data_IF_881462276209
#
_entry.id   IF_881462276209
#
_cell.length_a   1.000
_cell.length_b   1.000
_cell.length_c   1.000
_cell.angle_alpha   90.00
_cell.angle_beta   90.00
_cell.angle_gamma   90.00
#
_symmetry.space_group_name_H-M   'P 1'
#
loop_
_entity.id
_entity.type
_entity.pdbx_description
1 polymer ?
#
# COMPACT_ATOMS: atom_id res chain seq x y z
N UNK A 1 11.78 -20.00 42.72
CA UNK A 1 10.91 -18.66 42.78
C UNK A 1 9.90 -18.56 41.92
N UNK A 2 8.68 -18.74 42.23
CA UNK A 2 7.07 -19.37 41.34
C UNK A 2 7.38 -18.01 41.17
N UNK A 3 6.69 -17.10 39.77
CA UNK A 3 5.90 -16.01 39.24
C UNK A 3 4.67 -15.98 39.94
N UNK A 4 4.58 -14.85 40.52
CA UNK A 4 3.23 -14.51 41.14
C UNK A 4 2.38 -14.38 39.90
N UNK A 5 1.69 -15.14 39.89
CA UNK A 5 0.32 -14.59 39.01
C UNK A 5 -0.66 -14.10 39.58
N UNK A 6 -0.90 -12.99 39.36
CA UNK A 6 -2.27 -12.07 39.95
C UNK A 6 -3.43 -12.42 39.53
N UNK A 7 -4.05 -12.46 40.96
CA UNK A 7 -5.49 -13.35 41.22
C UNK A 7 -6.82 -13.30 39.83
N UNK A 8 -6.48 -12.19 39.11
CA UNK A 8 -7.72 -12.17 37.66
C UNK A 8 -7.50 -13.34 36.73
N UNK A 9 -6.37 -14.04 36.75
CA UNK A 9 -6.10 -14.98 35.60
C UNK A 9 -7.12 -15.96 35.67
N UNK A 10 -8.02 -16.22 36.82
CA UNK A 10 -9.00 -17.60 36.28
C UNK A 10 -10.48 -17.23 35.93
N UNK A 11 -10.46 -16.60 35.06
CA UNK A 11 -12.44 -16.44 34.46
C UNK A 11 -12.66 -17.33 33.75
N UNK A 12 -13.54 -18.06 33.55
CA UNK A 12 -14.34 -18.80 32.67
C UNK A 12 -15.58 -17.53 32.18
N UNK A 13 -15.89 -17.91 30.53
CA UNK A 13 -17.05 -17.07 29.73
C UNK A 13 -18.30 -17.67 30.54
N UNK A 14 -19.18 -16.62 31.20
CA UNK A 14 -20.48 -16.82 31.60
C UNK A 14 -21.44 -16.60 30.09
N UNK A 15 -22.70 -17.06 29.81
CA UNK A 15 -23.67 -16.39 28.91
C UNK A 15 -23.97 -15.15 29.05
N UNK A 16 -23.67 -13.84 28.17
CA UNK A 16 -23.63 -12.71 27.73
C UNK A 16 -22.27 -12.17 27.56
N UNK A 17 -21.69 -12.90 27.45
CA UNK A 17 -20.34 -12.41 26.77
C UNK A 17 -19.32 -11.17 28.56
N UNK A 18 -19.67 -11.20 29.38
CA UNK A 18 -18.93 -10.54 30.90
C UNK A 18 -18.41 -11.67 31.27
N UNK A 19 -17.00 -11.79 31.19
CA UNK A 19 -15.91 -12.40 32.34
C UNK A 19 -16.70 -12.14 33.37
N UNK A 20 -16.46 -12.84 34.94
CA UNK A 20 -16.85 -12.88 36.15
C UNK A 20 -15.35 -13.55 36.49
N UNK A 21 -14.80 -12.60 37.20
CA UNK A 21 -13.92 -13.48 38.06
C UNK A 21 -14.12 -14.32 39.50
N UNK A 22 -13.48 -15.28 39.88
CA UNK A 22 -13.96 -16.14 40.72
C UNK A 22 -14.32 -15.35 41.98
N UNK A 23 -13.51 -14.29 41.92
CA UNK A 23 -13.95 -13.63 43.47
C UNK A 23 -14.69 -12.34 43.58
N UNK A 24 -15.86 -12.64 43.06
CA UNK A 24 -16.97 -11.39 42.83
C UNK A 24 -16.53 -9.92 42.34
N UNK A 25 -15.54 -9.46 41.75
CA UNK A 25 -15.13 -8.29 41.46
C UNK A 25 -15.83 -8.20 39.63
N UNK A 26 -16.03 -7.25 38.89
CA UNK A 26 -15.98 -7.15 37.97
C UNK A 26 -14.54 -7.12 37.53
N UNK A 27 -13.90 -8.12 36.40
CA UNK A 27 -13.02 -8.13 35.92
C UNK A 27 -12.82 -6.50 34.90
N UNK A 28 -11.53 -5.69 34.84
CA UNK A 28 -11.47 -4.34 33.98
C UNK A 28 -11.11 -5.49 32.38
N UNK A 29 -11.82 -4.97 31.65
CA UNK A 29 -11.90 -5.41 30.63
C UNK A 29 -10.61 -4.35 29.55
N UNK A 30 -9.97 -4.94 28.65
CA UNK A 30 -9.08 -4.42 27.95
C UNK A 30 -9.50 -3.98 26.10
N UNK A 31 -9.86 -3.47 25.49
CA UNK A 31 -9.39 -3.21 24.35
C UNK A 31 -8.00 -3.05 23.55
N UNK A 32 -7.64 -4.31 23.01
CA UNK A 32 -6.14 -4.46 22.35
C UNK A 32 -5.75 -3.55 20.87
N UNK A 33 -4.78 -3.04 21.48
CA UNK A 33 -4.27 -1.80 20.53
C UNK A 33 -3.00 -2.44 19.55
N UNK A 34 -2.71 -2.63 18.47
CA UNK A 34 -1.71 -3.02 17.30
C UNK A 34 -1.32 -2.09 16.23
N UNK A 35 0.65 -1.91 16.40
CA UNK A 35 0.42 -1.20 15.31
C UNK A 35 1.95 -1.34 14.64
N UNK A 36 2.02 -1.62 13.05
CA UNK A 36 2.73 -2.26 12.26
C UNK A 36 3.22 -1.81 10.98
N UNK A 37 4.36 -1.39 10.95
CA UNK A 37 5.38 -0.40 9.64
C UNK A 37 5.17 -1.63 8.56
N UNK A 38 4.69 -1.11 7.35
CA UNK A 38 4.35 -1.61 6.30
C UNK A 38 3.84 -3.11 5.80
N UNK A 39 2.90 -3.02 4.80
CA UNK A 39 2.90 -4.52 4.33
C UNK A 39 3.62 -5.45 4.33
N UNK A 40 4.81 -5.28 4.06
CA UNK A 40 5.96 -6.20 3.95
C UNK A 40 6.61 -7.27 5.11
N UNK A 41 6.38 -6.20 6.44
CA UNK A 41 6.89 -6.46 7.75
C UNK A 41 5.40 -7.24 7.74
N UNK A 42 3.93 -7.02 7.57
CA UNK A 42 3.09 -7.72 8.13
C UNK A 42 3.12 -9.26 7.52
N UNK A 43 3.54 -9.56 6.32
CA UNK A 43 3.92 -10.74 5.61
C UNK A 43 4.93 -11.53 6.44
N UNK A 44 5.76 -11.12 7.44
CA UNK A 44 6.56 -11.96 8.39
C UNK A 44 5.80 -11.98 9.50
N UNK A 45 4.91 -11.74 10.17
CA UNK A 45 3.71 -11.80 11.20
C UNK A 45 4.47 -11.47 12.28
N UNK A 46 6.05 -11.98 12.54
CA UNK A 46 7.07 -11.73 13.55
C UNK A 46 6.54 -10.26 14.64
N UNK A 47 6.45 -9.56 14.02
CA UNK A 47 6.29 -8.01 14.93
C UNK A 47 4.82 -8.27 15.27
N UNK A 48 4.25 -8.30 14.90
CA UNK A 48 2.28 -8.33 15.27
C UNK A 48 2.57 -9.80 16.32
N UNK A 49 2.76 -10.59 16.17
CA UNK A 49 2.77 -12.06 16.99
C UNK A 49 3.43 -12.02 18.20
N UNK A 50 4.68 -10.90 18.21
CA UNK A 50 5.20 -10.68 19.37
C UNK A 50 4.10 -9.78 20.26
N UNK A 51 3.87 -8.56 19.48
CA UNK A 51 2.70 -7.94 20.22
C UNK A 51 1.71 -8.81 20.94
N UNK A 52 1.03 -9.70 19.87
CA UNK A 52 -0.03 -10.22 20.20
C UNK A 52 -0.05 -11.05 21.44
N UNK A 53 1.56 -11.64 21.99
CA UNK A 53 1.65 -12.88 22.39
C UNK A 53 1.97 -11.86 24.36
N UNK A 54 2.75 -10.76 23.98
CA UNK A 54 2.46 -9.80 25.06
C UNK A 54 1.08 -9.31 26.24
N UNK A 55 0.74 -8.97 24.68
CA UNK A 55 -0.93 -8.76 25.21
C UNK A 55 -1.77 -9.79 25.61
N UNK A 56 -1.68 -11.44 25.37
CA UNK A 56 -2.09 -12.45 25.95
C UNK A 56 -1.40 -12.98 26.87
N UNK A 57 -0.15 -12.90 26.89
CA UNK A 57 0.51 -12.89 28.33
C UNK A 57 0.10 -11.93 30.08
N UNK A 58 -0.09 -10.83 29.11
CA UNK A 58 -0.92 -9.85 30.32
C UNK A 58 -2.42 -10.04 30.51
N UNK A 59 -3.12 -9.32 29.50
CA UNK A 59 -4.62 -9.67 29.44
C UNK A 59 -5.10 -11.22 29.41
N UNK A 60 -4.81 -11.47 28.77
CA UNK A 60 -5.56 -13.08 28.98
C UNK A 60 -7.06 -13.19 27.95
N UNK A 61 -7.47 -13.30 28.52
CA UNK A 61 -8.75 -13.65 27.97
C UNK A 61 -9.54 -12.62 28.22
N UNK A 62 -9.25 -11.35 29.27
CA UNK A 62 -9.98 -9.94 29.61
C UNK A 62 -10.36 -8.86 28.06
N UNK A 63 -8.98 -9.71 26.99
CA UNK A 63 -9.19 -8.64 25.84
C UNK A 63 -10.64 -8.85 25.09
N UNK A 64 -11.79 -7.82 24.97
CA UNK A 64 -12.57 -7.50 24.16
C UNK A 64 -12.89 -7.71 22.65
N UNK A 65 -11.72 -7.05 22.41
CA UNK A 65 -11.42 -6.67 20.45
C UNK A 65 -10.32 -6.31 20.60
N UNK A 66 -9.74 -6.45 19.26
CA UNK A 66 -8.70 -6.27 18.68
C UNK A 66 -8.19 -4.79 17.66
N UNK A 67 -7.92 -4.28 17.95
CA UNK A 67 -7.67 -3.28 16.85
C UNK A 67 -6.32 -2.57 16.00
N UNK A 68 -5.71 -3.33 14.97
CA UNK A 68 -4.66 -2.79 13.89
C UNK A 68 -4.57 -1.93 12.96
N UNK A 69 -3.91 -0.94 13.25
CA UNK A 69 -3.62 -0.16 12.61
C UNK A 69 -1.97 -0.59 11.59
N UNK A 70 -2.06 -0.57 10.44
CA UNK A 70 -0.82 -0.79 9.40
C UNK A 70 -0.34 0.21 8.56
N UNK A 71 0.29 0.67 9.44
CA UNK A 71 1.07 2.46 8.95
C UNK A 71 1.74 1.84 7.74
N UNK A 72 1.77 2.83 6.66
CA UNK A 72 2.98 3.01 5.81
C UNK A 72 3.86 4.19 5.83
N UNK A 73 5.36 3.98 6.65
CA UNK A 73 6.21 4.77 6.86
C UNK A 73 6.12 5.86 7.96
N UNK A 74 6.57 7.15 7.56
CA UNK A 74 6.91 8.12 9.10
C UNK A 74 5.06 9.10 8.67
N UNK A 75 4.13 8.30 8.42
CA UNK A 75 2.56 8.88 8.00
C UNK A 75 1.84 8.78 9.34
N UNK A 76 1.50 9.38 10.37
CA UNK A 76 0.52 9.29 11.41
C UNK A 76 -1.06 9.90 10.66
N UNK A 77 -0.95 9.92 9.45
CA UNK A 77 -2.40 10.65 9.06
C UNK A 77 -3.93 9.48 9.06
N UNK A 78 -3.62 7.91 8.84
CA UNK A 78 -4.79 7.03 9.26
C UNK A 78 -4.46 5.88 10.14
N UNK A 79 -5.06 6.71 11.49
CA UNK A 79 -5.53 5.90 12.07
C UNK A 79 -6.06 5.67 12.79
N UNK A 80 -7.65 5.11 11.88
CA UNK A 80 -8.70 5.13 12.13
C UNK A 80 -9.21 3.43 12.82
N UNK A 81 -8.17 2.63 12.90
CA UNK A 81 -8.52 1.67 13.64
C UNK A 81 -8.09 1.96 15.30
N UNK A 82 -6.81 2.99 15.76
CA UNK A 82 -7.46 3.62 17.42
C UNK A 82 -8.51 4.12 17.63
N UNK A 83 -9.14 5.38 16.51
CA UNK A 83 -10.10 5.98 17.04
C UNK A 83 -11.21 5.03 16.91
N UNK A 84 -11.49 4.04 16.43
CA UNK A 84 -12.39 2.84 16.44
C UNK A 84 -12.08 1.87 18.32
N UNK A 85 -10.88 1.82 18.62
CA UNK A 85 -10.45 1.51 19.54
C UNK A 85 -11.01 2.10 21.12
N UNK A 86 -10.73 3.53 20.89
CA UNK A 86 -10.79 4.60 21.53
C UNK A 86 -12.54 4.53 22.15
N UNK A 87 -13.23 4.81 21.28
CA UNK A 87 -14.72 4.65 21.10
C UNK A 87 -15.31 3.73 21.86
N UNK A 88 -14.73 2.38 21.64
CA UNK A 88 -15.02 1.18 22.11
C UNK A 88 -14.86 1.16 23.63
N UNK A 89 -13.26 1.70 23.64
CA UNK A 89 -12.84 1.61 25.22
C UNK A 89 -14.29 2.61 26.05
N UNK A 90 -14.67 3.75 25.59
CA UNK A 90 -15.33 4.78 26.35
C UNK A 90 -17.22 3.96 26.05
N UNK A 91 -17.44 3.49 25.18
CA UNK A 91 -18.71 2.76 25.14
C UNK A 91 -18.77 1.53 26.21
N UNK A 92 -18.11 0.64 26.11
CA UNK A 92 -17.59 -0.13 26.99
C UNK A 92 -17.18 0.12 28.86
N UNK A 93 -16.37 1.42 29.05
CA UNK A 93 -16.12 1.94 30.02
C UNK A 93 -14.59 0.80 30.14
N UNK A 94 -14.04 0.23 29.24
CA UNK A 94 -13.15 -0.43 29.35
C UNK A 94 -11.50 0.04 28.82
N UNK A 95 -10.37 -0.42 29.45
CA UNK A 95 -9.57 0.04 29.09
C UNK A 95 -8.32 -0.33 27.95
N UNK A 96 -7.80 0.48 27.41
CA UNK A 96 -6.67 0.61 26.55
C UNK A 96 -5.64 -0.33 26.93
N UNK A 97 -4.94 -1.17 26.34
CA UNK A 97 -4.18 -1.94 26.44
C UNK A 97 -3.25 -1.78 25.04
N UNK A 98 -2.03 -1.28 25.08
CA UNK A 98 -0.87 -1.80 24.23
C UNK A 98 0.38 -2.38 24.46
N UNK A 99 0.95 -3.30 23.87
CA UNK A 99 1.94 -4.18 23.84
C UNK A 99 3.35 -3.48 24.50
N UNK A 100 3.77 -1.85 23.87
CA UNK A 100 4.93 -1.05 24.70
C UNK A 100 4.31 0.31 24.46
N UNK A 101 4.80 1.05 25.08
CA UNK A 101 4.99 2.47 25.30
C UNK A 101 4.62 3.35 23.79
N UNK A 102 6.06 2.76 23.23
CA UNK A 102 6.28 3.44 22.03
C UNK A 102 5.27 2.74 20.66
N UNK A 103 4.35 1.74 21.07
CA UNK A 103 3.04 1.75 19.99
C UNK A 103 2.43 2.07 19.68
N UNK A 104 2.07 3.21 20.95
CA UNK A 104 0.50 4.26 21.17
C UNK A 104 1.08 5.05 20.22
N UNK A 105 1.77 6.22 20.58
CA UNK A 105 2.37 7.46 19.99
C UNK A 105 3.55 7.90 19.33
N UNK A 106 3.78 8.65 18.84
CA UNK A 106 5.10 8.94 18.21
C UNK A 106 5.65 10.48 18.73
N UNK A 107 4.39 11.19 19.50
CA UNK A 107 4.57 12.16 20.31
C UNK A 107 4.19 12.09 21.78
N UNK A 108 4.85 12.72 22.73
CA UNK A 108 4.37 12.72 24.23
C UNK A 108 3.15 12.82 24.12
N UNK A 109 2.66 14.60 23.59
CA UNK A 109 1.41 15.11 23.52
C UNK A 109 0.03 14.47 23.15
N UNK A 110 0.80 13.90 22.29
CA UNK A 110 -0.90 12.97 21.56
C UNK A 110 -0.78 11.14 22.74
N UNK A 111 0.12 11.24 23.35
CA UNK A 111 0.02 9.85 23.96
C UNK A 111 -0.63 10.24 25.28
N UNK A 112 -0.40 11.48 25.69
CA UNK A 112 -1.08 11.53 27.09
C UNK A 112 -2.59 12.25 26.52
N UNK A 113 -2.56 12.95 25.35
CA UNK A 113 -3.99 13.21 25.16
C UNK A 113 -5.03 12.06 24.79
N UNK A 114 -4.43 10.85 24.32
CA UNK A 114 -5.20 9.65 24.84
C UNK A 114 -5.23 9.03 26.12
N UNK A 115 -4.33 9.15 26.75
CA UNK A 115 -4.42 8.83 28.54
C UNK A 115 -5.77 9.24 29.13
N UNK A 116 -5.68 11.07 28.62
CA UNK A 116 -6.74 11.89 29.12
C UNK A 116 -7.84 11.32 28.56
N UNK A 117 -8.32 10.95 27.53
CA UNK A 117 -9.57 11.06 27.15
C UNK A 117 -10.43 9.89 27.26
N UNK A 118 -8.95 9.04 27.62
CA UNK A 118 -9.42 7.74 28.35
C UNK A 118 -9.69 7.31 30.01
N UNK A 119 -9.44 8.47 31.03
CA UNK A 119 -9.27 8.90 32.32
C UNK A 119 -8.55 8.22 32.80
N UNK A 120 -7.36 7.97 32.49
CA UNK A 120 -6.17 7.23 32.98
C UNK A 120 -6.56 5.57 33.07
N UNK A 121 -7.43 4.93 32.21
CA UNK A 121 -7.51 3.99 31.92
C UNK A 121 -6.77 3.05 30.60
N UNK A 122 -5.41 3.98 30.29
CA UNK A 122 -4.34 3.15 29.47
C UNK A 122 -3.28 2.26 29.84
N UNK A 123 -2.69 0.78 29.14
CA UNK A 123 -2.00 -0.02 30.15
C UNK A 123 -0.99 -0.18 29.07
N UNK A 124 0.13 0.06 29.55
CA UNK A 124 1.11 -0.71 28.35
C UNK A 124 1.80 -1.57 29.08
N UNK A 125 1.88 -2.95 28.28
CA UNK A 125 2.61 -4.33 29.17
C UNK A 125 3.50 -4.38 29.35
N UNK A 126 4.38 -3.18 28.93
CA UNK A 126 5.88 -3.37 29.36
C UNK A 126 6.09 -2.68 30.61
N UNK A 127 4.94 -1.95 31.33
CA UNK A 127 4.69 -1.28 32.68
C UNK A 127 3.29 -1.80 33.11
N UNK A 128 3.64 -3.00 34.04
CA UNK A 128 1.92 -3.12 34.35
C UNK A 128 1.50 -2.31 35.44
N UNK A 129 0.17 -1.43 36.00
CA UNK A 129 0.29 -0.46 36.95
C UNK A 129 0.48 0.80 36.97
N UNK A 130 0.96 1.16 35.75
CA UNK A 130 1.69 3.00 35.56
C UNK A 130 0.54 3.85 36.05
N UNK A 131 1.55 4.53 37.42
CA UNK A 131 0.37 5.84 37.21
C UNK A 131 0.74 6.97 36.15
N UNK A 132 0.18 8.33 35.96
CA UNK A 132 -0.15 9.31 34.72
C UNK A 132 1.36 9.65 34.88
N UNK A 133 2.47 9.68 35.97
CA UNK A 133 3.25 10.14 36.12
C UNK A 133 4.36 9.38 35.78
N UNK A 134 4.91 8.30 35.63
CA UNK A 134 5.37 6.67 35.21
C UNK A 134 5.41 6.74 33.00
N UNK A 135 4.10 7.00 33.05
CA UNK A 135 3.60 7.07 31.70
C UNK A 135 4.11 8.46 30.96
N UNK A 136 3.57 9.34 31.85
CA UNK A 136 4.53 10.63 31.11
C UNK A 136 6.33 10.45 30.76
N UNK A 137 6.77 9.71 31.64
CA UNK A 137 8.43 9.47 31.88
C UNK A 137 8.47 8.49 30.23
N UNK A 138 7.77 7.28 30.66
CA UNK A 138 7.93 6.56 29.32
C UNK A 138 7.31 7.26 28.15
N UNK A 139 6.83 7.93 27.76
CA UNK A 139 6.38 8.52 26.54
C UNK A 139 7.33 9.77 25.92
N UNK A 140 8.23 10.47 26.65
CA UNK A 140 9.75 11.21 26.68
C UNK A 140 10.86 10.12 26.33
N UNK A 141 10.82 8.83 27.35
CA UNK A 141 11.86 8.42 26.64
C UNK A 141 11.84 7.98 25.74
N UNK A 142 10.77 7.28 25.04
CA UNK A 142 10.28 6.89 23.58
C UNK A 142 10.20 7.92 23.00
N UNK A 143 9.77 8.82 22.86
CA UNK A 143 10.22 10.10 21.84
C UNK A 143 11.66 10.40 21.57
N UNK A 144 12.44 10.86 22.81
CA UNK A 144 13.98 11.04 22.84
C UNK A 144 15.06 9.78 21.84
N UNK A 145 14.28 8.95 22.65
CA UNK A 145 15.13 7.33 21.35
C UNK A 145 15.18 7.67 19.92
N UNK A 146 13.87 8.26 19.39
CA UNK A 146 12.85 8.39 18.38
C UNK A 146 14.26 9.32 17.54
N UNK A 147 14.37 10.17 18.67
CA UNK A 147 15.10 11.86 17.67
C UNK A 147 16.16 11.31 17.54
N UNK A 148 17.12 10.26 18.62
CA UNK A 148 18.46 9.58 18.61
C UNK A 148 18.43 9.14 17.63
N UNK A 149 17.82 8.53 16.96
CA UNK A 149 17.84 7.26 16.06
C UNK A 149 18.11 8.13 14.95
N UNK A 150 16.94 8.87 15.32
CA UNK A 150 17.09 10.18 13.62
C UNK A 150 18.63 10.64 13.72
N UNK A 151 19.11 11.29 14.33
CA UNK A 151 20.02 12.58 14.35
C UNK A 151 21.42 10.87 14.35
N UNK A 152 21.37 9.94 15.08
CA UNK A 152 22.37 9.22 14.41
C UNK A 152 22.17 8.37 13.09
N UNK A 153 21.39 7.97 12.77
CA UNK A 153 20.77 8.00 10.91
C UNK A 153 21.82 9.24 10.22
N UNK A 154 20.98 10.42 10.54
CA UNK A 154 21.69 11.22 9.53
C UNK A 154 22.90 11.81 9.18
N UNK A 155 24.09 11.79 10.66
CA UNK A 155 24.97 11.61 11.46
C UNK A 155 26.08 10.65 10.23
N UNK A 156 25.55 9.50 10.34
CA UNK A 156 25.86 7.98 9.50
C UNK A 156 25.85 8.24 8.03
N UNK A 157 24.26 9.12 7.61
CA UNK A 157 24.27 8.76 6.02
C UNK A 157 25.61 10.05 5.51
N UNK A 158 25.48 11.51 6.29
CA UNK A 158 25.95 12.09 6.09
C UNK A 158 27.96 12.24 6.40
N UNK A 159 28.14 11.23 7.01
CA UNK A 159 29.67 10.53 7.14
C UNK A 159 30.04 9.72 5.87
N UNK A 160 29.00 8.78 5.62
CA UNK A 160 28.98 8.18 4.49
C UNK A 160 29.14 9.47 2.89
N UNK A 161 28.36 10.03 2.87
CA UNK A 161 27.81 10.73 2.02
C UNK A 161 29.60 11.81 1.86
N UNK A 162 30.18 12.17 3.28
CA UNK A 162 31.92 12.94 2.50
C UNK A 162 32.60 11.88 2.02
N UNK A 163 32.66 10.58 2.57
CA UNK A 163 33.55 9.65 2.04
C UNK A 163 33.06 9.43 0.48
N UNK A 164 32.15 8.64 0.52
CA UNK A 164 31.65 8.37 -0.95
C UNK A 164 31.16 9.06 -1.86
N UNK A 165 31.19 10.50 -1.54
CA UNK A 165 30.51 11.81 -2.46
C UNK A 165 29.09 11.70 -3.31
N UNK A 166 28.57 10.82 -2.74
CA UNK A 166 26.90 10.38 -2.91
C UNK A 166 26.24 9.71 -1.93
N UNK A 167 24.78 10.61 -2.01
CA UNK A 167 23.76 10.01 -1.19
C UNK A 167 23.04 8.89 -1.78
N UNK A 168 23.16 7.89 -1.46
CA UNK A 168 22.63 6.78 -2.07
C UNK A 168 20.81 6.65 -0.82
N UNK A 169 19.92 7.27 -1.42
CA UNK A 169 18.40 6.78 -0.43
C UNK A 169 17.92 5.79 -1.33
N UNK A 170 17.04 4.85 -0.35
CA UNK A 170 16.49 3.66 -1.01
C UNK A 170 17.14 2.57 -2.28
N UNK A 171 18.59 2.90 -2.10
CA UNK A 171 19.27 1.69 -2.88
C UNK A 171 19.80 2.82 -4.19
N UNK A 172 18.96 4.11 -4.12
CA UNK A 172 19.19 4.83 -5.66
C UNK A 172 19.82 6.25 -5.06
N UNK A 173 20.66 6.41 -5.99
CA UNK A 173 21.77 7.53 -6.10
C UNK A 173 20.76 8.96 -6.06
N UNK A 174 21.00 10.26 -5.14
CA UNK A 174 19.89 11.13 -4.93
C UNK A 174 20.71 12.04 -6.56
N UNK A 175 19.46 12.30 -7.42
CA UNK A 175 19.56 13.20 -8.29
C UNK A 175 19.73 12.25 -9.21
N UNK A 176 19.93 10.91 -10.01
CA UNK A 176 20.01 10.39 -10.29
C UNK A 176 19.02 10.78 -11.97
N UNK A 177 19.77 11.03 -13.13
CA UNK A 177 19.00 11.24 -14.13
C UNK A 177 17.61 9.97 -14.58
N UNK A 178 16.72 9.71 -14.32
CA UNK A 178 15.58 8.84 -14.98
C UNK A 178 15.04 9.06 -16.26
N UNK A 179 15.08 9.89 -16.80
CA UNK A 179 14.77 10.38 -18.02
C UNK A 179 14.70 8.73 -18.92
N UNK A 180 15.87 8.55 -19.30
CA UNK A 180 15.69 7.17 -19.98
C UNK A 180 14.82 5.66 -19.20
N UNK A 181 15.82 5.41 -18.04
CA UNK A 181 14.45 4.60 -17.11
C UNK A 181 12.89 4.60 -17.33
N UNK A 182 12.36 6.02 -17.38
CA UNK A 182 11.14 6.42 -17.56
C UNK A 182 10.68 6.56 -18.78
N UNK A 183 11.82 6.31 -20.07
CA UNK A 183 11.27 6.23 -21.11
C UNK A 183 10.95 4.24 -21.55
N UNK A 184 11.75 4.19 -20.96
CA UNK A 184 12.04 2.49 -20.71
C UNK A 184 10.19 1.88 -20.27
N UNK A 185 10.39 2.52 -19.22
CA UNK A 185 8.78 2.21 -18.55
C UNK A 185 7.62 2.83 -19.19
N UNK A 186 7.96 3.82 -19.85
CA UNK A 186 6.81 4.04 -20.51
C UNK A 186 6.32 3.12 -22.08
N UNK A 187 7.46 2.75 -22.18
CA UNK A 187 7.54 1.45 -24.00
C UNK A 187 6.83 0.38 -23.47
N UNK A 188 7.21 -0.22 -22.06
CA UNK A 188 7.22 -1.44 -21.79
C UNK A 188 5.58 -1.33 -21.12
N UNK A 189 5.20 -0.25 -21.09
CA UNK A 189 3.67 0.06 -20.40
C UNK A 189 3.12 0.14 -21.70
N UNK A 190 3.52 0.80 -22.58
CA UNK A 190 2.94 0.58 -23.83
C UNK A 190 2.74 -0.17 -24.71
N UNK A 191 3.79 -1.21 -24.99
CA UNK A 191 3.70 -2.56 -25.55
C UNK A 191 2.91 -3.57 -24.66
N UNK A 192 2.70 -3.45 -23.78
CA UNK A 192 1.74 -4.39 -22.41
C UNK A 192 0.14 -4.19 -22.86
N UNK A 193 0.57 -2.29 -23.32
CA UNK A 193 -0.99 -2.30 -23.56
C UNK A 193 -1.74 -2.31 -24.47
N UNK A 194 -0.44 -2.81 -26.12
CA UNK A 194 -1.45 -2.83 -26.95
C UNK A 194 -1.60 -4.38 -26.93
N UNK A 195 -0.61 -5.60 -26.29
CA UNK A 195 -0.96 -6.67 -26.39
C UNK A 195 -1.61 -7.64 -25.73
N UNK A 196 -2.63 -6.68 -24.97
CA UNK A 196 -3.88 -6.50 -24.29
C UNK A 196 -5.02 -6.04 -24.81
N UNK A 197 -5.15 -5.12 -25.85
CA UNK A 197 -5.53 -3.86 -26.60
C UNK A 197 -6.17 -5.16 -28.20
N UNK A 198 -5.20 -5.99 -28.40
CA UNK A 198 -5.40 -6.82 -29.65
C UNK A 198 -6.53 -7.79 -29.33
N UNK A 199 -6.86 -8.76 -28.52
CA UNK A 199 -8.07 -9.46 -28.54
C UNK A 199 -9.59 -8.91 -28.42
N UNK A 200 -9.52 -7.79 -27.91
CA UNK A 200 -10.52 -7.12 -27.56
C UNK A 200 -10.72 -6.09 -29.06
N UNK A 201 -9.97 -5.71 -29.40
CA UNK A 201 -9.57 -5.28 -30.94
C UNK A 201 -10.08 -5.67 -32.13
N UNK A 202 -9.89 -7.11 -31.99
CA UNK A 202 -9.91 -7.79 -33.18
C UNK A 202 -11.39 -8.60 -33.13
N UNK A 203 -12.11 -8.53 -31.60
CA UNK A 203 -13.35 -8.79 -31.43
C UNK A 203 -14.25 -7.60 -32.12
N UNK A 204 -14.14 -6.55 -31.76
CA UNK A 204 -14.64 -5.41 -31.88
C UNK A 204 -14.91 -5.32 -33.83
N UNK A 205 -13.67 -5.10 -34.50
CA UNK A 205 -13.67 -5.40 -35.84
C UNK A 205 -14.67 -5.80 -36.86
N UNK A 206 -15.13 -7.91 -35.66
CA UNK A 206 -15.99 -8.50 -36.72
C UNK A 206 -17.36 -7.81 -36.12
N UNK A 207 -17.23 -7.40 -35.00
CA UNK A 207 -19.32 -6.66 -34.66
C UNK A 207 -19.36 -4.85 -35.70
N UNK A 208 -18.10 -4.46 -35.94
CA UNK A 208 -18.25 -3.28 -36.59
C UNK A 208 -18.69 -3.24 -37.94
N UNK A 209 -17.75 -4.72 -38.64
CA UNK A 209 -18.34 -5.48 -39.95
C UNK A 209 -19.90 -5.88 -40.12
N UNK A 210 -20.51 -5.85 -38.91
CA UNK A 210 -21.89 -6.26 -38.53
C UNK A 210 -22.51 -5.22 -38.74
N UNK A 211 -22.03 -3.57 -38.74
CA UNK A 211 -22.87 -2.70 -38.57
C UNK A 211 -23.42 -2.17 -37.15
N UNK A 212 -22.68 -3.30 -36.13
CA UNK A 212 -22.99 -2.62 -34.52
C UNK A 212 -22.42 -1.20 -34.28
N UNK A 213 -22.76 -0.24 -33.51
CA UNK A 213 -22.22 0.88 -32.74
C UNK A 213 -21.40 0.26 -31.62
N UNK A 214 -20.19 1.68 -32.08
CA UNK A 214 -19.31 1.49 -30.88
C UNK A 214 -19.61 1.10 -29.59
N UNK A 215 -21.30 1.98 -28.88
CA UNK A 215 -21.54 1.63 -27.70
C UNK A 215 -22.21 0.44 -27.17
N UNK A 216 -22.60 -0.03 -28.47
CA UNK A 216 -22.58 -1.68 -28.35
C UNK A 216 -21.90 -2.88 -28.20
N UNK A 217 -20.85 -2.49 -28.84
CA UNK A 217 -19.85 -3.33 -28.74
C UNK A 217 -19.13 -3.40 -27.04
N UNK A 218 -19.14 -1.58 -26.91
CA UNK A 218 -18.88 -1.34 -25.50
C UNK A 218 -19.37 -2.24 -24.54
N UNK A 219 -20.74 -2.52 -24.71
CA UNK A 219 -21.35 -2.98 -23.79
C UNK A 219 -21.32 -4.69 -23.60
N UNK A 220 -21.29 -5.25 -24.63
CA UNK A 220 -20.55 -6.49 -25.09
C UNK A 220 -19.46 -6.92 -24.71
N UNK A 221 -18.02 -6.04 -24.71
CA UNK A 221 -17.02 -6.40 -24.15
C UNK A 221 -17.48 -6.22 -22.36
N UNK A 222 -17.98 -5.32 -22.06
CA UNK A 222 -18.30 -5.11 -20.93
C UNK A 222 -18.88 -6.55 -19.93
N UNK A 223 -19.89 -6.86 -20.80
CA UNK A 223 -20.32 -8.28 -20.48
C UNK A 223 -19.27 -9.55 -20.85
N UNK A 224 -18.58 -9.61 -21.44
CA UNK A 224 -17.23 -10.28 -21.61
C UNK A 224 -16.24 -9.87 -20.89
N UNK A 225 -16.35 -8.80 -19.75
CA UNK A 225 -15.70 -8.29 -18.81
C UNK A 225 -14.20 -9.65 -18.39
N UNK A 226 -14.92 -10.49 -18.00
CA UNK A 226 -13.84 -11.62 -17.67
C UNK A 226 -13.01 -12.11 -18.93
N UNK A 227 -13.00 -12.03 -20.12
CA UNK A 227 -12.36 -12.97 -21.03
C UNK A 227 -11.90 -11.58 -21.97
N UNK A 228 -12.24 -9.97 -21.68
CA UNK A 228 -11.57 -8.56 -22.00
C UNK A 228 -11.34 -7.49 -21.06
N UNK A 229 -10.47 -8.11 -20.26
CA UNK A 229 -10.25 -6.80 -19.11
C UNK A 229 -9.62 -5.43 -20.21
N UNK A 230 -9.98 -4.23 -19.44
CA UNK A 230 -10.06 -3.18 -20.10
C UNK A 230 -8.23 -3.15 -19.78
N UNK A 231 -7.38 -2.27 -20.48
CA UNK A 231 -6.01 -1.84 -20.45
C UNK A 231 -5.37 -1.42 -19.07
N UNK A 232 -6.15 -0.80 -18.73
CA UNK A 232 -5.88 -0.40 -17.39
C UNK A 232 -5.93 -1.04 -16.00
N UNK A 233 -6.88 -2.41 -16.48
CA UNK A 233 -7.31 -3.39 -15.36
C UNK A 233 -8.82 -2.69 -14.44
N UNK A 234 -9.01 -1.90 -14.85
CA UNK A 234 -10.00 -1.61 -13.80
C UNK A 234 -10.85 -0.51 -14.70
N UNK A 235 -12.54 -0.95 -14.34
CA UNK A 235 -13.70 -0.34 -15.15
C UNK A 235 -13.57 -0.53 -16.39
N UNK A 236 -14.63 -0.59 -16.84
CA UNK A 236 -15.98 -0.70 -17.97
C UNK A 236 -15.04 0.06 -19.34
N UNK A 237 -15.57 -0.85 -20.47
CA UNK A 237 -15.03 -0.38 -21.99
C UNK A 237 -16.01 0.72 -22.46
N UNK A 238 -15.88 2.16 -22.53
CA UNK A 238 -16.36 2.89 -23.13
C UNK A 238 -16.37 2.88 -24.25
N UNK A 239 -16.94 3.19 -25.49
CA UNK A 239 -16.92 3.87 -26.78
C UNK A 239 -15.83 4.29 -27.34
N UNK A 240 -15.50 5.44 -26.70
CA UNK A 240 -13.82 6.28 -26.93
C UNK A 240 -13.22 5.14 -26.39
N UNK A 241 -13.14 4.06 -25.78
CA UNK A 241 -11.67 3.24 -25.51
C UNK A 241 -11.73 2.11 -26.30
N UNK A 242 -13.07 1.63 -26.99
CA UNK A 242 -13.15 0.82 -28.19
C UNK A 242 -12.07 1.33 -29.84
N UNK A 243 -12.75 3.05 -29.58
CA UNK A 243 -12.60 3.18 -30.89
C UNK A 243 -10.54 3.93 -30.87
N UNK A 244 -10.50 4.13 -29.44
CA UNK A 244 -8.72 3.80 -29.18
C UNK A 244 -8.16 2.47 -29.84
N UNK A 245 -8.70 1.51 -29.02
CA UNK A 245 -8.45 0.13 -29.32
C UNK A 245 -7.90 -0.46 -30.89
N UNK A 246 -9.16 -0.11 -31.50
CA UNK A 246 -9.75 -0.22 -32.84
C UNK A 246 -8.62 0.40 -34.21
N UNK A 247 -8.63 1.27 -33.83
CA UNK A 247 -7.28 2.58 -33.81
C UNK A 247 -5.76 2.13 -33.58
N UNK A 248 -5.40 1.72 -32.98
CA UNK A 248 -3.97 0.84 -32.56
C UNK A 248 -3.88 -0.17 -33.42
N UNK A 249 -4.63 -1.19 -33.10
CA UNK A 249 -5.11 -2.22 -34.23
C UNK A 249 -4.64 -1.85 -35.64
N UNK A 250 -5.67 -1.36 -36.11
CA UNK A 250 -5.72 -0.99 -37.20
C UNK A 250 -3.98 0.12 -37.80
N UNK A 251 -3.25 0.67 -36.78
CA UNK A 251 -2.09 1.22 -36.96
C UNK A 251 -0.81 -0.57 -37.38
N UNK A 252 -1.15 -1.24 -35.64
CA UNK A 252 -0.45 -2.38 -35.95
C UNK A 252 -0.48 -3.38 -37.22
N UNK A 253 -1.55 -3.48 -37.88
CA UNK A 253 -2.29 -4.40 -39.17
C UNK A 253 -1.55 -3.76 -40.20
N UNK A 254 -1.29 -1.93 -40.78
CA UNK A 254 -0.67 -1.41 -41.09
C UNK A 254 1.14 -1.55 -41.53
N UNK A 255 1.53 -1.05 -40.06
CA UNK A 255 2.50 -1.64 -39.60
C UNK A 255 3.51 -2.76 -40.16
N UNK A 256 2.43 -3.75 -40.05
CA UNK A 256 3.14 -5.47 -40.10
C UNK A 256 2.93 -5.24 -42.07
N UNK A 257 1.86 -4.97 -42.22
CA UNK A 257 1.95 -4.85 -44.02
C UNK A 257 2.61 -4.25 -44.69
N UNK A 258 3.71 -3.24 -44.42
CA UNK A 258 4.29 -2.46 -45.06
C UNK A 258 5.75 -2.67 -45.49
N UNK A 259 6.13 -4.07 -44.68
CA UNK A 259 7.50 -4.82 -45.17
C UNK A 259 6.93 -5.82 -46.39
N UNK A 260 5.39 -6.29 -46.46
CA UNK A 260 5.40 -7.18 -47.34
C UNK A 260 4.78 -6.48 -48.82
N UNK A 261 4.53 -5.03 -48.68
CA UNK A 261 4.35 -4.57 -49.91
C UNK A 261 5.39 -4.54 -50.51
N UNK A 262 6.69 -4.36 -49.77
CA UNK A 262 8.04 -3.45 -50.54
C UNK A 262 8.65 -4.53 -51.54
N UNK A 263 8.31 -6.20 -50.52
CA UNK A 263 8.94 -7.16 -51.95
C UNK A 263 7.62 -7.38 -52.97
N UNK A 264 6.55 -7.25 -52.60
CA UNK A 264 5.82 -7.62 -53.80
C UNK A 264 5.28 -6.60 -55.10
N UNK A 265 5.31 -5.23 -54.73
CA UNK A 265 5.46 -4.19 -55.64
C UNK A 265 6.52 -3.59 -55.71
N UNK A 266 7.50 -3.61 -55.53
CA UNK A 266 9.14 -3.13 -56.20
C UNK A 266 9.15 -1.64 -56.41
N UNK A 267 8.26 -0.95 -55.35
CA UNK A 267 8.45 0.32 -55.84
C UNK A 267 9.38 1.46 -55.24
N UNK A 268 10.19 1.80 -55.40
CA UNK A 268 10.84 3.07 -54.90
C UNK A 268 10.81 4.08 -54.58
N UNK A 269 11.28 4.47 -53.62
CA UNK A 269 11.54 5.60 -52.80
C UNK A 269 10.32 6.58 -52.39
N UNK A 270 8.99 6.94 -53.43
CA UNK A 270 8.12 8.11 -53.26
C UNK A 270 7.13 7.77 -52.40
N UNK A 271 6.96 6.67 -52.12
CA UNK A 271 6.12 6.43 -50.75
C UNK A 271 6.28 7.04 -49.46
N UNK A 272 7.64 7.32 -49.29
CA UNK A 272 8.34 7.95 -47.93
C UNK A 272 7.51 9.16 -47.72
N UNK A 273 7.41 9.87 -48.39
CA UNK A 273 6.86 11.36 -48.32
C UNK A 273 5.57 11.17 -48.22
N UNK A 274 4.62 10.67 -48.75
CA UNK A 274 2.77 10.55 -48.01
C UNK A 274 2.66 10.02 -46.94
N UNK A 275 3.67 9.53 -46.40
CA UNK A 275 2.99 8.43 -44.96
C UNK A 275 4.32 9.08 -43.92
N UNK A 276 5.02 10.01 -44.09
CA UNK A 276 5.49 10.56 -42.87
C UNK A 276 4.55 11.61 -42.58
N UNK A 277 3.96 12.17 -42.99
CA UNK A 277 3.15 12.95 -42.07
C UNK A 277 2.00 12.40 -41.26
N UNK A 278 1.84 11.44 -41.49
CA UNK A 278 0.40 10.64 -40.24
C UNK A 278 1.99 9.86 -39.21
N UNK A 279 2.46 10.06 -38.71
CA UNK A 279 3.41 9.49 -37.55
C UNK A 279 4.44 10.42 -37.14
N UNK A 280 4.33 11.38 -36.29
CA UNK A 280 4.77 12.35 -35.71
C UNK A 280 5.52 11.43 -34.95
N UNK A 281 4.59 10.83 -33.74
CA UNK A 281 5.17 9.64 -32.57
C UNK A 281 6.15 8.87 -32.77
N UNK A 282 6.56 8.24 -34.14
CA UNK A 282 7.53 7.36 -34.23
C UNK A 282 8.68 7.76 -35.09
N UNK A 283 8.86 8.87 -35.43
CA UNK A 283 10.22 9.62 -35.98
C UNK A 283 11.09 9.50 -35.66
N UNK A 284 10.80 9.43 -33.71
CA UNK A 284 11.84 9.64 -33.04
C UNK A 284 12.48 7.78 -33.13
N UNK A 285 11.79 6.64 -33.44
CA UNK A 285 12.38 5.44 -33.36
C UNK A 285 12.85 4.61 -33.93
N UNK A 286 13.27 5.47 -35.38
CA UNK A 286 13.97 5.44 -36.71
C UNK A 286 15.62 5.87 -36.30
N UNK A 287 15.16 7.18 -36.20
CA UNK A 287 16.82 8.41 -36.32
C UNK A 287 17.66 7.92 -35.18
N UNK A 288 16.75 7.31 -34.23
CA UNK A 288 18.02 6.91 -32.60
C UNK A 288 18.74 5.44 -33.09
N UNK A 289 17.72 4.94 -34.08
CA UNK A 289 18.82 3.38 -34.61
C UNK A 289 19.98 3.29 -35.34
N UNK A 290 20.14 4.72 -36.12
CA UNK A 290 20.86 5.20 -37.30
C UNK A 290 22.62 5.15 -36.50
N UNK A 291 22.15 5.65 -35.82
CA UNK A 291 23.32 6.45 -34.91
C UNK A 291 24.39 5.51 -34.05
N UNK A 292 23.60 4.33 -33.68
CA UNK A 292 24.56 3.36 -33.11
C UNK A 292 24.83 1.82 -33.86
N UNK A 293 24.74 2.23 -35.84
CA UNK A 293 25.57 1.41 -35.91
C UNK A 293 26.46 2.07 -37.10
#
# INVERSE_FOLDING_TARGET
MRPMIPAWQIGRRGPGGRIRCAAGGSCMQYVAYYRVSTKRQGESGLGLDAQRAIVRHFAGNAVLASYVDIASGKSMVNRAQLHLALEHCRRLKAGLVVAKADRLSRNVQDALSILDSLGGRLVCCDCPGTDRFTLTILFALAERERELISIRTRSALEAKRRREGRQKINGREKGADLSVARAAARLMREKKALERAQAPASYAEKWLARGCSLADIARQLNELGHVFPTPSGRGCWSACQVARALRRWEAEKNASRAPRMRERFGVGDSYKEKYIQWLPKYKIFVDSIEEIC
#
